data_IF_086785604987
#
_entry.id   IF_086785604987
#
_cell.length_a   1.000
_cell.length_b   1.000
_cell.length_c   1.000
_cell.angle_alpha   90.00
_cell.angle_beta   90.00
_cell.angle_gamma   90.00
#
_symmetry.space_group_name_H-M   'P 1'
#
loop_
_entity.id
_entity.type
_entity.pdbx_description
1 polymer ?
#
# COMPACT_ATOMS: atom_id res chain seq x y z
N UNK A 1 -23.40 -6.19 -14.53
CA UNK A 1 -22.02 -5.47 -13.45
C UNK A 1 -21.73 -4.24 -14.42
N UNK A 2 -21.88 -2.84 -14.32
CA UNK A 2 -21.58 -1.89 -15.44
C UNK A 2 -20.22 -1.56 -15.70
N UNK A 3 -18.92 -1.85 -15.17
CA UNK A 3 -17.84 -2.18 -15.53
C UNK A 3 -17.20 -3.33 -15.19
N UNK A 4 -16.58 -3.94 -15.96
CA UNK A 4 -15.68 -5.24 -15.67
C UNK A 4 -14.46 -4.74 -15.76
N UNK A 5 -14.34 -3.38 -15.29
CA UNK A 5 -12.64 -3.16 -14.65
C UNK A 5 -12.81 -3.08 -13.24
N UNK A 6 -14.02 -2.72 -12.88
CA UNK A 6 -14.46 -2.33 -11.16
C UNK A 6 -14.32 -4.38 -10.45
N UNK A 7 -14.53 -4.81 -10.56
CA UNK A 7 -15.10 -6.09 -10.37
C UNK A 7 -13.27 -7.28 -10.17
N UNK A 8 -13.49 -7.27 -8.81
CA UNK A 8 -11.84 -8.12 -8.59
C UNK A 8 -12.02 -9.24 -8.84
N UNK A 9 -13.16 -9.85 -9.17
CA UNK A 9 -13.15 -11.81 -9.39
C UNK A 9 -12.54 -11.69 -11.22
N UNK A 10 -12.89 -10.38 -12.03
CA UNK A 10 -13.27 -10.74 -12.92
C UNK A 10 -10.94 -10.17 -13.56
N UNK A 11 -11.09 -9.08 -13.11
CA UNK A 11 -9.44 -9.10 -13.32
C UNK A 11 -8.98 -9.69 -12.55
N UNK A 12 -9.12 -10.91 -11.36
CA UNK A 12 -7.87 -11.71 -11.34
C UNK A 12 -7.84 -12.26 -12.70
N UNK A 13 -9.15 -13.18 -13.02
CA UNK A 13 -9.18 -14.10 -14.02
C UNK A 13 -8.00 -13.78 -15.38
N UNK A 14 -8.58 -11.98 -15.38
CA UNK A 14 -7.88 -11.55 -16.44
C UNK A 14 -6.25 -11.68 -16.77
N UNK A 15 -6.16 -11.48 -15.25
CA UNK A 15 -4.69 -11.16 -14.18
C UNK A 15 -3.67 -12.65 -14.99
N UNK A 16 -4.87 -13.74 -14.50
CA UNK A 16 -4.49 -15.19 -14.78
C UNK A 16 -3.81 -15.41 -16.25
N UNK A 17 -5.11 -15.09 -17.09
CA UNK A 17 -5.02 -15.48 -18.69
C UNK A 17 -3.28 -14.88 -19.09
N UNK A 18 -3.26 -13.72 -18.63
CA UNK A 18 -2.06 -12.74 -19.20
C UNK A 18 -0.66 -13.20 -18.70
N UNK A 19 -0.87 -13.97 -17.70
CA UNK A 19 0.03 -14.91 -17.44
C UNK A 19 0.60 -16.34 -18.31
N UNK A 20 -0.60 -16.99 -18.13
CA UNK A 20 -0.91 -17.97 -19.08
C UNK A 20 -0.62 -17.84 -20.44
N UNK A 21 -0.32 -16.55 -21.18
CA UNK A 21 -0.36 -16.11 -22.18
C UNK A 21 1.26 -15.64 -22.74
N UNK A 22 2.42 -15.70 -21.05
CA UNK A 22 3.38 -16.13 -21.19
C UNK A 22 3.51 -14.35 -20.98
N UNK A 23 3.35 -13.18 -20.92
CA UNK A 23 3.59 -11.97 -20.24
C UNK A 23 4.29 -11.86 -19.20
N UNK A 24 5.13 -11.45 -19.01
CA UNK A 24 6.13 -10.74 -17.48
C UNK A 24 5.28 -10.89 -16.48
N UNK A 25 5.60 -10.91 -15.53
CA UNK A 25 4.52 -10.51 -14.22
C UNK A 25 4.78 -9.61 -13.65
N UNK A 26 5.93 -8.93 -13.94
CA UNK A 26 5.49 -7.19 -13.63
C UNK A 26 4.92 -6.51 -14.78
N UNK A 27 5.01 -6.48 -16.04
CA UNK A 27 4.10 -5.86 -16.88
C UNK A 27 2.73 -6.44 -17.02
N UNK A 28 2.48 -7.53 -16.61
CA UNK A 28 0.88 -8.20 -16.23
C UNK A 28 0.27 -7.28 -14.89
N UNK A 29 0.79 -6.59 -13.68
CA UNK A 29 0.70 -6.21 -12.84
C UNK A 29 0.53 -5.02 -12.71
N UNK A 30 1.59 -4.44 -13.52
CA UNK A 30 1.56 -3.02 -13.69
C UNK A 30 0.43 -2.40 -14.92
N UNK A 31 0.19 -3.26 -15.55
CA UNK A 31 -0.68 -3.52 -16.63
C UNK A 31 -1.90 -3.29 -15.82
N UNK A 32 -2.34 -4.50 -14.85
CA UNK A 32 -3.99 -4.61 -14.32
C UNK A 32 -4.06 -3.92 -13.40
N UNK A 33 -3.27 -3.03 -12.72
CA UNK A 33 -3.67 -1.76 -11.61
C UNK A 33 -3.55 -0.47 -12.49
N UNK A 34 -3.29 -0.50 -13.55
CA UNK A 34 -3.19 0.86 -14.17
C UNK A 34 -4.60 1.06 -15.01
N UNK A 35 -4.99 -0.10 -15.14
CA UNK A 35 -6.63 -0.46 -15.95
C UNK A 35 -7.47 -0.18 -14.57
N UNK A 36 -7.47 -0.61 -13.64
CA UNK A 36 -8.21 -0.58 -12.65
C UNK A 36 -8.27 0.80 -11.88
N UNK A 37 -6.86 1.59 -11.86
CA UNK A 37 -7.02 3.24 -11.60
C UNK A 37 -7.92 3.79 -12.72
N UNK A 38 -7.54 3.75 -13.82
CA UNK A 38 -8.02 4.06 -15.11
C UNK A 38 -10.19 4.02 -14.99
N UNK A 39 -10.27 2.48 -14.19
CA UNK A 39 -11.28 2.66 -14.36
C UNK A 39 -12.59 3.33 -13.41
N UNK A 40 -11.31 4.13 -12.80
CA UNK A 40 -11.82 5.03 -11.32
C UNK A 40 -11.64 4.48 -9.78
N UNK A 41 -11.37 3.07 -9.95
CA UNK A 41 -10.99 2.97 -8.39
C UNK A 41 -10.39 3.75 -7.33
N UNK A 42 -10.55 4.02 -6.19
CA UNK A 42 -9.90 4.86 -5.14
C UNK A 42 -8.95 4.19 -5.04
N UNK A 43 -8.76 2.94 -5.10
CA UNK A 43 -7.06 1.74 -4.88
C UNK A 43 -7.35 0.49 -5.69
N UNK A 44 -5.83 -0.33 -5.46
CA UNK A 44 -6.42 -1.58 -6.11
C UNK A 44 -4.81 -2.17 -5.29
N UNK A 45 -4.90 -3.32 -5.00
CA UNK A 45 -3.70 -4.39 -4.57
C UNK A 45 -3.62 -5.74 -5.44
N UNK A 46 -2.54 -5.96 -6.11
CA UNK A 46 -2.79 -6.92 -6.63
C UNK A 46 -1.05 -7.61 -6.82
N UNK A 47 -1.71 -9.06 -6.03
CA UNK A 47 -0.76 -10.17 -5.37
C UNK A 47 -0.39 -11.16 -6.41
N UNK A 48 0.65 -10.89 -6.79
CA UNK A 48 1.12 -12.52 -7.43
C UNK A 48 1.93 -13.38 -6.57
N UNK A 49 1.70 -14.59 -6.42
CA UNK A 49 2.33 -15.15 -5.15
C UNK A 49 2.54 -16.78 -6.30
N UNK A 50 3.96 -17.03 -6.50
CA UNK A 50 4.18 -18.29 -7.26
C UNK A 50 5.74 -18.44 -7.45
N UNK A 51 5.65 -19.36 -8.56
CA UNK A 51 6.88 -19.74 -9.11
C UNK A 51 7.34 -18.35 -9.98
N UNK A 52 7.27 -17.08 -9.72
CA UNK A 52 7.75 -16.17 -11.05
C UNK A 52 9.24 -16.17 -11.40
N UNK A 53 10.42 -16.02 -11.19
CA UNK A 53 11.60 -16.04 -11.92
C UNK A 53 12.57 -17.38 -12.08
N UNK A 54 11.78 -17.87 -10.92
CA UNK A 54 12.81 -19.34 -10.64
C UNK A 54 11.99 -20.30 -9.74
N UNK A 55 12.50 -21.31 -9.10
CA UNK A 55 12.14 -22.75 -8.34
C UNK A 55 11.71 -22.39 -7.21
N UNK A 56 12.32 -20.88 -6.66
CA UNK A 56 11.96 -20.46 -5.33
C UNK A 56 10.67 -19.87 -5.59
N UNK A 57 9.24 -20.07 -4.52
CA UNK A 57 8.32 -19.23 -4.34
C UNK A 57 8.52 -17.82 -4.23
N UNK A 58 8.04 -16.88 -4.57
CA UNK A 58 8.17 -15.60 -4.06
C UNK A 58 6.60 -14.92 -4.64
N UNK A 59 6.80 -13.85 -4.39
CA UNK A 59 5.54 -12.68 -3.71
C UNK A 59 5.53 -11.39 -3.95
N UNK A 60 5.20 -10.89 -5.27
CA UNK A 60 5.03 -9.59 -6.13
C UNK A 60 3.77 -8.89 -5.62
N UNK A 61 4.41 -7.37 -4.84
CA UNK A 61 2.67 -6.99 -4.39
C UNK A 61 2.54 -5.57 -5.22
N UNK A 62 1.86 -5.10 -6.25
CA UNK A 62 1.72 -3.97 -7.03
C UNK A 62 0.47 -3.61 -6.18
N UNK A 63 1.04 -2.18 -5.45
CA UNK A 63 -0.19 -1.05 -5.39
C UNK A 63 -0.12 0.29 -5.76
N UNK A 64 -1.64 0.33 -5.29
CA UNK A 64 -1.78 2.00 -6.00
C UNK A 64 -3.44 2.39 -5.35
N UNK A 65 -3.40 3.60 -5.44
CA UNK A 65 -4.13 4.62 -4.29
C UNK A 65 -4.31 3.98 -3.19
N UNK A 66 -5.39 4.44 -2.19
CA UNK A 66 -5.84 4.14 -1.24
C UNK A 66 -6.36 2.42 -0.74
N UNK A 67 -5.73 1.88 0.42
CA UNK A 67 -5.97 0.56 0.33
C UNK A 67 -6.60 0.75 2.01
N UNK A 68 -7.21 -0.29 2.67
CA UNK A 68 -7.29 -0.49 3.74
C UNK A 68 -7.13 -2.07 4.47
N UNK A 69 -6.81 -2.60 5.00
CA UNK A 69 -6.13 -3.81 5.80
C UNK A 69 -6.88 -4.25 6.84
N UNK A 70 -7.74 -3.20 7.62
CA UNK A 70 -8.33 -3.53 8.52
C UNK A 70 -9.43 -2.76 9.26
N UNK A 71 -10.26 -4.04 9.34
CA UNK A 71 -12.03 -2.83 10.44
C UNK A 71 -12.76 -3.31 9.22
N UNK A 72 -13.55 -2.74 9.60
CA UNK A 72 -15.01 -2.68 8.87
C UNK A 72 -15.60 -2.46 7.62
N UNK A 73 -14.62 -0.95 7.44
CA UNK A 73 -14.19 -0.61 5.98
C UNK A 73 -13.87 -1.54 4.87
N UNK A 74 -13.01 -2.39 5.23
CA UNK A 74 -12.48 -3.10 4.69
C UNK A 74 -13.54 -4.18 4.44
N UNK A 75 -14.18 -4.80 4.78
CA UNK A 75 -15.58 -5.82 4.37
C UNK A 75 -16.48 -5.61 3.36
N UNK A 76 -16.74 -3.70 3.52
CA UNK A 76 -17.94 -3.33 3.10
C UNK A 76 -17.50 -2.33 1.80
N UNK A 77 -16.30 -2.11 1.76
CA UNK A 77 -15.88 -1.29 0.45
C UNK A 77 -14.31 -2.07 -0.19
N UNK A 78 -13.81 -3.01 0.27
CA UNK A 78 -12.93 -4.23 -0.45
C UNK A 78 -13.66 -5.15 -0.87
N UNK A 79 -13.64 -5.58 -2.25
CA UNK A 79 -13.65 -6.58 -3.05
C UNK A 79 -12.39 -7.11 -3.25
N UNK A 80 -12.62 -8.70 -2.93
CA UNK A 80 -12.03 -9.48 -3.16
C UNK A 80 -11.65 -10.79 -4.18
N UNK A 81 -10.81 -10.81 -5.43
CA UNK A 81 -10.97 -11.95 -6.06
C UNK A 81 -9.97 -13.03 -5.94
N UNK A 82 -9.91 -13.88 -6.47
CA UNK A 82 -8.77 -14.97 -6.60
C UNK A 82 -8.81 -15.66 -7.81
N UNK A 83 -8.07 -15.69 -8.42
CA UNK A 83 -7.70 -16.95 -9.83
C UNK A 83 -6.57 -17.57 -9.83
N UNK A 84 -6.05 -18.65 -9.91
CA UNK A 84 -4.94 -19.36 -10.59
C UNK A 84 -4.77 -19.67 -12.09
N UNK A 85 -3.21 -19.11 -12.21
CA UNK A 85 -3.07 -19.46 -13.12
C UNK A 85 -2.14 -20.57 -13.81
N UNK A 86 -1.76 -21.63 -14.87
CA UNK A 86 -1.90 -23.03 -15.26
C UNK A 86 -0.85 -22.47 -15.67
N UNK A 87 0.95 -22.44 -15.60
CA UNK A 87 2.06 -22.31 -15.90
C UNK A 87 2.99 -23.77 -16.36
N UNK A 88 3.51 -23.88 -17.30
CA UNK A 88 4.61 -25.01 -17.17
C UNK A 88 5.35 -25.22 -15.91
N UNK A 89 5.96 -24.59 -15.47
CA UNK A 89 6.63 -24.47 -14.05
C UNK A 89 5.83 -24.64 -12.67
N UNK A 90 4.16 -24.77 -13.10
CA UNK A 90 3.58 -25.20 -11.86
C UNK A 90 2.51 -23.55 -11.63
N UNK A 91 1.45 -23.55 -10.86
CA UNK A 91 0.18 -22.62 -10.36
C UNK A 91 0.91 -21.46 -9.96
N UNK A 92 0.43 -20.74 -10.27
CA UNK A 92 0.78 -19.10 -9.91
C UNK A 92 -0.89 -18.45 -9.29
N UNK A 93 -0.63 -18.02 -8.08
CA UNK A 93 -2.37 -17.21 -7.11
C UNK A 93 -2.33 -15.99 -7.35
N UNK A 94 -2.95 -15.55 -8.22
CA UNK A 94 -3.32 -13.98 -8.62
C UNK A 94 -4.65 -14.13 -7.56
N UNK A 95 -4.03 -12.82 -6.56
CA UNK A 95 -5.07 -12.12 -5.98
C UNK A 95 -5.17 -10.46 -6.39
N UNK A 96 -6.77 -10.17 -6.29
CA UNK A 96 -6.73 -8.94 -6.80
C UNK A 96 -7.38 -8.02 -5.79
N UNK A 97 -7.61 -7.28 -4.98
CA UNK A 97 -8.06 -6.57 -4.00
C UNK A 97 -8.16 -4.91 -4.72
N UNK A 98 -9.68 -4.84 -5.19
CA UNK A 98 -10.32 -3.69 -5.18
C UNK A 98 -10.88 -2.82 -4.58
N UNK A 99 -10.56 -1.35 -4.00
CA UNK A 99 -11.61 -0.19 -3.46
C UNK A 99 -12.52 0.29 -4.29
N UNK A 100 -13.62 0.21 -3.88
CA UNK A 100 -14.87 0.96 -4.81
C UNK A 100 -14.47 2.03 -4.70
N UNK A 101 -14.84 2.63 -5.80
CA UNK A 101 -14.94 4.46 -6.12
C UNK A 101 -15.70 5.33 -5.10
N UNK A 102 -16.44 4.45 -4.39
CA UNK A 102 -17.50 5.60 -3.24
C UNK A 102 -17.58 5.42 -2.50
N UNK A 103 -16.55 5.06 -1.61
CA UNK A 103 -15.83 4.28 -0.20
C UNK A 103 -15.98 5.58 0.32
N UNK A 104 -16.75 5.97 1.13
CA UNK A 104 -17.06 6.33 2.13
C UNK A 104 -15.64 6.20 3.57
N UNK A 105 -14.58 7.07 3.70
CA UNK A 105 -13.86 6.59 4.60
C UNK A 105 -14.22 7.19 5.64
N UNK A 106 -13.98 6.44 7.60
CA UNK A 106 -14.69 7.13 8.22
C UNK A 106 -13.36 8.90 8.65
N UNK A 107 -12.29 8.41 8.33
CA UNK A 107 -11.33 9.47 8.21
C UNK A 107 -11.93 11.01 7.73
N UNK A 108 -12.48 10.49 6.49
CA UNK A 108 -12.80 11.60 5.48
C UNK A 108 -13.94 12.53 6.07
N UNK A 109 -13.91 13.64 6.43
CA UNK A 109 -14.82 14.27 6.94
C UNK A 109 -14.90 15.24 5.57
N UNK A 110 -16.10 15.92 5.13
CA UNK A 110 -16.35 16.89 4.72
C UNK A 110 -16.77 17.95 5.39
N UNK A 111 -16.05 18.96 5.43
CA UNK A 111 -16.38 20.57 6.29
C UNK A 111 -17.11 20.86 5.29
N UNK A 112 -18.31 21.54 5.19
CA UNK A 112 -19.19 22.02 4.55
C UNK A 112 -18.67 23.43 5.58
N UNK A 113 -18.37 24.36 4.07
CA UNK A 113 -17.98 25.83 4.65
C UNK A 113 -19.49 26.66 5.35
N UNK A 114 -19.75 27.49 5.94
CA UNK A 114 -20.13 27.93 6.80
C UNK A 114 -21.17 29.24 5.34
N UNK A 115 -22.43 28.83 5.31
CA UNK A 115 -23.01 29.78 4.66
C UNK A 115 -22.96 31.56 4.78
N UNK A 116 -23.07 32.05 4.17
CA UNK A 116 -22.55 33.74 3.90
C UNK A 116 -23.82 34.06 5.27
N UNK A 117 -25.07 33.61 5.25
CA UNK A 117 -25.86 34.07 5.83
C UNK A 117 -25.59 33.48 7.53
N UNK A 118 -25.07 32.82 7.62
CA UNK A 118 -24.08 32.25 9.25
C UNK A 118 -23.16 33.11 9.19
N UNK A 119 -22.18 33.91 8.50
CA UNK A 119 -21.50 34.79 8.55
C UNK A 119 -22.42 36.22 9.09
N UNK A 120 -22.83 36.81 8.08
CA UNK A 120 -23.72 37.79 8.56
C UNK A 120 -24.09 37.92 9.56
N UNK A 121 -25.16 36.48 9.95
CA UNK A 121 -25.39 36.76 11.44
C UNK A 121 -23.95 36.83 12.46
N UNK A 122 -23.11 35.91 12.36
CA UNK A 122 -22.28 36.15 13.24
C UNK A 122 -21.20 37.90 12.98
N UNK A 123 -21.61 38.77 11.99
CA UNK A 123 -20.79 39.79 11.90
C UNK A 123 -21.50 40.62 12.45
N UNK A 124 -23.27 40.17 12.59
CA UNK A 124 -24.28 40.85 13.39
C UNK A 124 -24.21 41.00 14.88
N UNK A 125 -23.54 39.70 15.44
CA UNK A 125 -23.23 39.71 16.80
C UNK A 125 -22.06 40.01 17.15
N UNK A 126 -20.96 40.24 16.34
CA UNK A 126 -20.12 41.53 16.76
C UNK A 126 -20.39 42.47 16.69
N UNK A 127 -20.69 43.10 18.05
CA UNK A 127 -20.72 44.47 18.31
C UNK A 127 -19.92 45.29 18.59
N UNK A 128 -19.48 46.09 17.40
CA UNK A 128 -18.40 47.02 17.37
C UNK A 128 -17.98 47.33 18.67
N UNK A 129 -16.24 46.39 19.06
CA UNK A 129 -15.49 47.36 20.00
C UNK A 129 -15.18 48.80 19.55
N UNK A 130 -15.45 49.69 19.79
CA UNK A 130 -15.04 50.98 19.45
C UNK A 130 -13.87 50.97 19.41
N UNK A 131 -13.48 51.36 18.07
CA UNK A 131 -11.56 51.75 18.33
C UNK A 131 -12.05 53.35 17.44
N UNK A 132 -11.13 54.10 17.80
CA UNK A 132 -10.23 54.10 18.29
C UNK A 132 -9.74 55.16 19.38
N UNK A 133 -8.52 55.30 20.80
CA UNK A 133 -7.66 56.20 20.83
C UNK A 133 -6.99 56.73 20.19
N UNK A 134 -7.01 58.04 19.78
CA UNK A 134 -6.12 58.43 18.74
C UNK A 134 -4.88 58.86 19.86
N UNK A 135 -3.94 59.16 19.39
CA UNK A 135 -2.39 59.79 19.80
C UNK A 135 -1.73 59.89 18.49
N UNK A 136 -1.42 61.02 18.00
CA UNK A 136 -0.48 61.64 17.53
C UNK A 136 0.31 62.62 17.70
N UNK A 137 1.40 63.17 17.61
CA UNK A 137 2.76 63.08 17.50
C UNK A 137 3.66 63.98 17.67
N UNK A 138 5.21 63.51 17.73
CA UNK A 138 6.34 64.34 17.30
C UNK A 138 7.55 64.11 18.04
N UNK A 139 8.90 64.04 17.61
CA UNK A 139 9.57 63.72 16.55
C UNK A 139 11.29 63.16 16.62
N UNK A 140 11.26 62.67 15.35
CA UNK A 140 13.14 61.92 15.37
C UNK A 140 13.99 61.97 15.68
N UNK A 141 14.54 60.72 15.56
CA UNK A 141 15.74 60.86 14.96
C UNK A 141 16.49 59.44 14.33
N UNK A 142 17.36 59.48 13.36
CA UNK A 142 17.46 58.85 11.96
C UNK A 142 18.77 57.46 13.19
N UNK A 143 18.24 56.27 12.38
CA UNK A 143 19.37 56.16 11.49
C UNK A 143 19.08 54.60 10.62
N UNK A 144 19.46 54.43 9.53
CA UNK A 144 19.30 53.60 8.23
C UNK A 144 19.91 52.48 8.25
N UNK A 145 19.90 51.40 7.66
CA UNK A 145 20.68 50.83 6.65
C UNK A 145 19.83 49.95 5.77
N UNK A 146 19.42 49.63 4.81
CA UNK A 146 20.08 48.62 3.42
C UNK A 146 19.52 47.05 3.53
N UNK A 147 19.24 46.50 3.22
CA UNK A 147 19.20 46.10 1.24
C UNK A 147 18.23 45.32 0.75
N UNK A 148 17.59 45.67 -0.32
CA UNK A 148 16.49 44.75 -0.60
C UNK A 148 16.94 43.38 -1.59
N UNK A 149 16.31 43.25 -2.67
CA UNK A 149 15.00 42.43 -2.82
C UNK A 149 15.30 41.08 -3.59
N UNK A 150 14.06 40.16 -3.28
CA UNK A 150 13.03 39.59 -4.86
C UNK A 150 14.13 38.63 -4.76
N UNK A 151 13.65 36.98 -5.26
CA UNK A 151 12.45 36.47 -5.64
C UNK A 151 13.02 35.48 -6.41
N UNK A 152 11.75 33.91 -6.50
CA UNK A 152 11.63 33.08 -7.73
C UNK A 152 12.72 32.07 -8.05
N UNK A 153 12.85 31.11 -8.27
CA UNK A 153 12.28 29.76 -8.98
C UNK A 153 12.85 28.07 -8.06
N UNK A 154 12.45 27.54 -9.12
CA UNK A 154 12.03 25.92 -8.72
C UNK A 154 12.67 24.98 -9.91
N UNK A 155 13.60 24.04 -9.39
CA UNK A 155 14.14 22.89 -9.43
C UNK A 155 15.45 22.60 -10.51
N UNK A 156 15.68 21.38 -10.80
CA UNK A 156 16.32 20.16 -10.06
C UNK A 156 17.77 19.60 -10.51
N UNK A 157 17.71 18.28 -10.03
CA UNK A 157 18.94 17.68 -9.58
C UNK A 157 20.23 17.57 -10.69
N UNK A 158 21.39 16.67 -10.28
CA UNK A 158 21.32 15.10 -10.36
C UNK A 158 22.39 14.06 -9.53
N UNK A 159 22.17 13.05 -9.44
CA UNK A 159 22.90 11.95 -9.85
C UNK A 159 24.33 11.50 -8.30
N UNK A 160 24.20 10.78 -7.41
CA UNK A 160 25.33 9.67 -7.57
C UNK A 160 24.63 8.26 -7.20
N UNK A 161 24.98 7.09 -7.64
CA UNK A 161 24.55 5.80 -7.34
C UNK A 161 27.00 5.37 -8.22
N UNK A 162 27.21 4.30 -7.19
CA UNK A 162 26.93 3.22 -6.78
C UNK A 162 28.02 2.60 -6.20
N UNK A 163 27.40 1.28 -5.56
CA UNK A 163 28.08 0.76 -4.60
C UNK A 163 27.75 -1.00 -3.92
N UNK A 164 27.98 -1.78 -5.26
CA UNK A 164 27.72 -3.31 -5.40
C UNK A 164 28.52 -4.26 -3.76
N UNK A 165 27.90 -4.75 -3.00
CA UNK A 165 28.07 -5.87 -2.33
C UNK A 165 27.69 -7.22 -2.74
N UNK A 166 28.70 -8.24 -2.51
CA UNK A 166 28.72 -9.51 -2.51
C UNK A 166 28.20 -10.08 -1.82
N UNK A 167 27.80 -11.46 -1.80
CA UNK A 167 27.88 -12.60 -0.86
C UNK A 167 28.60 -12.97 0.27
N UNK A 168 28.02 -12.96 1.70
CA UNK A 168 28.80 -13.98 2.74
C UNK A 168 27.26 -14.72 2.91
N UNK A 169 27.99 -16.41 3.33
CA UNK A 169 27.16 -17.33 3.69
C UNK A 169 27.46 -17.43 5.21
N UNK A 170 26.97 -17.64 5.98
CA UNK A 170 27.16 -17.94 7.53
C UNK A 170 25.91 -19.27 7.80
N UNK A 171 26.63 -20.27 7.73
CA UNK A 171 25.84 -21.55 8.58
C UNK A 171 25.42 -21.48 10.06
N UNK A 172 23.86 -21.48 10.35
CA UNK A 172 22.74 -21.09 11.22
C UNK A 172 23.18 -22.63 11.97
N UNK A 173 23.70 -23.06 13.08
CA UNK A 173 23.75 -23.88 13.82
C UNK A 173 22.71 -24.15 14.47
N UNK A 174 21.91 -24.92 14.16
CA UNK A 174 20.77 -25.41 15.19
C UNK A 174 21.01 -25.11 16.44
N UNK A 175 20.07 -24.37 17.31
CA UNK A 175 20.41 -24.24 18.80
C UNK A 175 19.77 -25.18 19.64
N UNK A 176 20.53 -26.34 20.24
CA UNK A 176 19.67 -27.46 21.52
C UNK A 176 18.51 -26.85 21.60
N UNK A 177 17.90 -25.93 21.84
CA UNK A 177 16.93 -25.36 22.91
C UNK A 177 15.99 -25.96 21.58
N UNK A 178 15.64 -25.34 20.05
CA UNK A 178 15.15 -25.85 19.56
C UNK A 178 14.83 -27.03 19.06
N UNK A 179 15.68 -28.02 18.92
CA UNK A 179 15.35 -29.31 19.06
C UNK A 179 14.86 -30.17 20.49
N UNK A 180 14.95 -29.80 21.39
CA UNK A 180 14.09 -30.26 22.51
C UNK A 180 12.69 -30.08 22.32
N UNK A 181 12.19 -28.51 22.27
CA UNK A 181 10.84 -28.01 21.94
C UNK A 181 10.44 -29.20 20.94
N UNK A 182 11.09 -29.61 19.82
CA UNK A 182 10.66 -30.38 18.66
C UNK A 182 10.11 -31.71 19.05
N UNK A 183 10.96 -32.43 20.05
CA UNK A 183 10.87 -33.72 20.81
C UNK A 183 9.51 -33.42 21.87
N UNK A 184 9.77 -32.13 22.41
CA UNK A 184 8.30 -32.41 23.29
C UNK A 184 7.07 -32.28 22.55
N UNK A 185 6.95 -31.33 21.82
CA UNK A 185 5.73 -31.62 20.51
C UNK A 185 5.00 -32.79 19.85
N UNK A 186 6.58 -33.84 19.64
CA UNK A 186 6.14 -34.71 18.91
C UNK A 186 5.64 -35.92 19.88
N UNK A 187 6.09 -35.63 21.21
CA UNK A 187 5.52 -36.68 22.53
C UNK A 187 4.04 -35.89 22.65
N UNK A 188 4.07 -35.36 23.16
CA UNK A 188 1.83 -34.13 22.92
C UNK A 188 1.31 -35.00 21.85
N UNK A 189 2.26 -34.56 20.31
CA UNK A 189 1.21 -34.85 19.40
C UNK A 189 1.09 -36.38 19.24
N UNK A 190 1.93 -37.36 19.93
CA UNK A 190 1.94 -38.55 19.76
C UNK A 190 0.85 -39.21 21.02
N UNK A 191 0.80 -38.56 22.12
CA UNK A 191 0.42 -38.94 22.91
C UNK A 191 -1.23 -38.37 22.77
N UNK A 192 -2.06 -37.78 21.66
CA UNK A 192 -3.14 -37.33 21.59
C UNK A 192 -3.44 -38.49 19.91
N UNK A 193 -2.83 -39.43 19.92
CA UNK A 193 -3.29 -40.79 18.61
C UNK A 193 -3.49 -40.06 17.13
N UNK A 194 -3.00 -38.61 17.20
CA UNK A 194 -2.48 -38.67 15.54
C UNK A 194 -1.27 -38.89 15.59
N UNK A 195 -1.47 -39.97 14.23
CA UNK A 195 0.18 -40.74 13.62
C UNK A 195 0.72 -39.10 12.40
N UNK A 196 1.61 -38.71 12.57
CA UNK A 196 2.24 -37.85 11.43
C UNK A 196 4.00 -38.59 11.24
N UNK A 197 3.20 -39.28 10.12
CA UNK A 197 5.06 -39.79 9.91
C UNK A 197 5.03 -38.11 9.15
N UNK A 198 6.55 -37.41 9.55
CA UNK A 198 7.27 -36.77 9.20
C UNK A 198 9.09 -37.84 8.95
N UNK A 199 8.94 -37.94 7.85
CA UNK A 199 10.03 -38.63 7.47
C UNK A 199 11.65 -37.85 7.51
N UNK A 200 12.12 -37.57 8.18
CA UNK A 200 13.45 -36.86 8.91
C UNK A 200 14.63 -37.73 8.23
N UNK A 201 14.56 -37.41 6.74
CA UNK A 201 15.60 -38.24 5.90
C UNK A 201 15.48 -36.96 4.69
N UNK A 202 16.80 -36.28 4.67
CA UNK A 202 17.07 -35.27 3.63
C UNK A 202 17.40 -36.46 2.76
N UNK A 203 16.79 -36.33 1.01
CA UNK A 203 17.30 -36.56 0.23
C UNK A 203 18.29 -35.59 -0.51
N UNK A 204 19.71 -35.81 -0.35
CA UNK A 204 20.60 -34.69 -1.14
C UNK A 204 21.11 -36.34 -2.29
N UNK A 205 20.36 -36.13 -2.94
CA UNK A 205 20.98 -36.73 -4.44
C UNK A 205 20.94 -36.45 -5.50
N UNK A 206 21.33 -36.21 -6.24
CA UNK A 206 22.03 -35.26 -7.63
C UNK A 206 21.11 -34.13 -8.12
#
# INVERSE_FOLDING_TARGET
>A
VSAPALNAQIMAEKLANALERGWHFRRAGHSTVRRIMEAGAKGCLVVIAGKLTGQRHRTEKFKAGHIKYCGEPRNLWMDRGFAAAKLKPGVIGVTVEIMDPQAKLPDEIEIKQPSAEYIAAAASFVRPVQAPVVVEPEPALAVQATVGPEGADEEPEPLIEPGEREATTAKVKKSKVAAKRLKKVAKEVKQLGVDVDVDAEGGDGA
#
